data_IF_114376075537
#
_entry.id   IF_114376075537
#
_cell.length_a   1.000
_cell.length_b   1.000
_cell.length_c   1.000
_cell.angle_alpha   90.00
_cell.angle_beta   90.00
_cell.angle_gamma   90.00
#
_symmetry.space_group_name_H-M   'P 1'
#
loop_
_entity.id
_entity.type
_entity.pdbx_description
1 polymer ?
#
# COMPACT_ATOMS: atom_id res chain seq x y z
N UNK A 1 9.74 15.36 -3.82
CA UNK A 1 9.05 16.16 -3.19
C UNK A 1 8.18 17.41 -4.11
N UNK A 2 8.62 18.19 -4.92
CA UNK A 2 8.15 19.34 -5.86
C UNK A 2 7.30 18.46 -7.01
N UNK A 3 6.96 17.25 -6.93
CA UNK A 3 5.61 16.69 -8.09
C UNK A 3 4.27 16.63 -7.28
N UNK A 4 3.38 17.00 -7.73
CA UNK A 4 2.13 16.86 -7.44
C UNK A 4 1.82 15.36 -7.67
N UNK A 5 1.18 14.58 -6.48
CA UNK A 5 0.57 12.74 -6.41
C UNK A 5 -0.22 13.03 -7.75
N UNK A 6 -1.07 13.78 -8.13
CA UNK A 6 -1.96 13.94 -9.39
C UNK A 6 -1.20 13.68 -10.72
N UNK A 7 -0.14 13.96 -10.84
CA UNK A 7 0.77 13.89 -12.44
C UNK A 7 2.19 13.08 -12.16
N UNK A 8 2.23 12.53 -10.86
CA UNK A 8 2.77 11.45 -10.66
C UNK A 8 2.96 9.71 -11.60
N UNK A 9 1.95 9.19 -11.35
CA UNK A 9 1.95 8.13 -12.36
C UNK A 9 2.35 8.22 -14.17
N UNK A 10 1.70 9.08 -14.74
CA UNK A 10 2.34 9.63 -15.65
C UNK A 10 3.98 9.78 -16.34
N UNK A 11 4.51 10.58 -15.50
CA UNK A 11 5.91 10.32 -14.88
C UNK A 11 6.70 9.15 -14.65
N UNK A 12 5.91 8.23 -14.02
CA UNK A 12 6.40 6.49 -13.69
C UNK A 12 6.42 5.62 -14.97
N UNK A 13 5.11 6.18 -15.44
CA UNK A 13 5.00 4.97 -16.82
C UNK A 13 5.95 4.51 -18.02
N UNK A 14 7.02 5.81 -18.10
CA UNK A 14 8.45 5.51 -19.15
C UNK A 14 9.05 4.84 -18.20
N UNK A 15 9.40 5.35 -16.65
CA UNK A 15 10.68 4.37 -16.26
C UNK A 15 10.26 3.13 -16.05
N UNK A 16 8.88 2.67 -16.04
CA UNK A 16 8.50 1.10 -15.58
C UNK A 16 8.75 0.18 -17.02
N UNK A 17 8.01 1.03 -17.74
CA UNK A 17 8.34 0.65 -19.20
C UNK A 17 9.73 -0.10 -19.91
N UNK A 18 10.54 1.05 -19.29
CA UNK A 18 12.83 0.75 -19.01
C UNK A 18 12.91 -0.49 -18.37
N UNK A 19 12.38 -0.22 -16.96
CA UNK A 19 12.97 -1.33 -16.00
C UNK A 19 12.24 -3.01 -16.64
N UNK A 20 10.79 -2.78 -17.12
CA UNK A 20 9.97 -4.13 -17.44
C UNK A 20 11.25 -4.54 -18.57
N UNK A 21 11.87 -3.50 -19.72
CA UNK A 21 12.28 -4.07 -20.78
C UNK A 21 13.64 -5.00 -20.27
N UNK A 22 14.49 -4.09 -19.43
CA UNK A 22 15.72 -4.25 -18.52
C UNK A 22 15.51 -5.48 -18.29
N UNK A 23 14.74 -5.57 -16.91
CA UNK A 23 14.62 -7.00 -16.37
C UNK A 23 13.36 -8.18 -16.99
N UNK A 24 13.48 -8.44 -18.27
CA UNK A 24 12.34 -9.13 -19.05
C UNK A 24 12.89 -10.66 -18.36
N UNK A 25 13.99 -10.67 -18.69
CA UNK A 25 14.24 -12.51 -18.24
C UNK A 25 13.75 -12.73 -16.98
N UNK A 26 13.82 -11.80 -15.82
CA UNK A 26 13.55 -12.35 -14.58
C UNK A 26 12.05 -12.62 -14.57
N UNK A 27 11.40 -11.33 -15.29
CA UNK A 27 9.87 -11.57 -15.28
C UNK A 27 9.38 -12.32 -15.71
N UNK A 28 10.06 -12.90 -17.33
CA UNK A 28 9.71 -13.98 -17.61
C UNK A 28 9.96 -15.32 -16.78
N UNK A 29 11.33 -15.56 -16.25
CA UNK A 29 11.11 -16.62 -15.06
C UNK A 29 9.92 -16.29 -14.10
N UNK A 30 9.91 -15.42 -13.29
CA UNK A 30 9.11 -15.53 -12.17
C UNK A 30 7.44 -15.75 -13.05
N UNK A 31 6.90 -15.18 -14.42
CA UNK A 31 5.33 -15.38 -14.90
C UNK A 31 5.66 -17.28 -14.80
N UNK A 32 6.62 -18.14 -15.76
CA UNK A 32 6.99 -19.23 -16.09
C UNK A 32 6.41 -20.30 -14.03
N UNK A 33 7.37 -19.93 -13.22
CA UNK A 33 6.88 -20.11 -11.71
C UNK A 33 5.47 -20.04 -11.24
N UNK A 34 5.13 -19.24 -11.84
CA UNK A 34 3.42 -18.75 -11.51
C UNK A 34 3.36 -17.79 -10.53
N UNK A 35 4.08 -17.12 -10.33
CA UNK A 35 4.45 -15.65 -9.85
C UNK A 35 3.57 -14.63 -10.33
N UNK A 36 2.59 -14.42 -9.56
CA UNK A 36 1.37 -13.03 -9.90
C UNK A 36 2.45 -11.85 -9.43
N UNK A 37 2.73 -10.84 -10.75
CA UNK A 37 3.48 -9.28 -10.64
C UNK A 37 2.64 -8.59 -11.55
N UNK A 38 2.58 -7.11 -10.98
CA UNK A 38 1.68 -6.17 -11.36
C UNK A 38 2.85 -4.71 -12.03
N UNK A 39 2.47 -4.21 -12.56
CA UNK A 39 2.84 -2.78 -12.98
C UNK A 39 1.66 -1.85 -12.67
N UNK A 40 0.52 -2.16 -12.13
CA UNK A 40 -0.53 -1.45 -12.28
C UNK A 40 -1.21 -1.00 -13.41
N UNK A 41 -2.44 -1.04 -13.21
CA UNK A 41 -3.75 -0.69 -13.96
C UNK A 41 -3.26 -0.12 -15.15
N UNK A 42 -2.55 0.98 -14.82
CA UNK A 42 -2.07 2.06 -15.71
C UNK A 42 -0.51 1.71 -16.47
N UNK A 43 -0.14 1.18 -15.44
CA UNK A 43 1.75 0.94 -15.89
C UNK A 43 2.74 1.45 -15.38
N UNK A 44 2.21 2.81 -14.41
CA UNK A 44 2.60 3.54 -13.64
C UNK A 44 3.68 2.83 -12.25
N UNK A 45 3.45 1.67 -12.01
CA UNK A 45 4.16 0.54 -11.31
C UNK A 45 4.08 1.02 -9.92
N UNK A 46 5.14 0.40 -9.22
CA UNK A 46 5.42 0.28 -7.80
C UNK A 46 4.83 1.30 -6.70
N UNK A 47 5.62 2.29 -7.25
CA UNK A 47 5.21 4.08 -6.56
C UNK A 47 3.84 4.39 -7.03
N UNK A 48 3.37 3.84 -8.00
CA UNK A 48 1.72 4.90 -7.74
C UNK A 48 0.59 3.62 -7.24
N UNK A 49 1.26 2.68 -6.99
CA UNK A 49 0.59 1.67 -6.33
C UNK A 49 0.51 1.25 -4.49
N UNK A 50 1.69 2.10 -4.08
CA UNK A 50 2.11 2.03 -3.36
C UNK A 50 1.12 3.44 -2.90
N UNK A 51 1.06 4.28 -2.97
CA UNK A 51 0.29 5.45 -3.15
C UNK A 51 -0.93 5.35 -2.96
N UNK A 52 -1.58 4.59 -3.74
CA UNK A 52 -3.22 3.91 -3.92
C UNK A 52 -3.54 3.59 -3.34
N UNK A 53 -3.02 2.19 -3.01
CA UNK A 53 -3.57 1.20 -2.30
C UNK A 53 -2.91 0.55 -0.73
N UNK A 54 -1.17 1.38 -0.40
CA UNK A 54 -0.70 0.65 0.38
C UNK A 54 0.03 -0.47 -0.37
N UNK A 55 0.23 -0.94 -1.48
CA UNK A 55 0.75 -1.94 -1.83
C UNK A 55 2.06 -2.43 -1.46
N UNK A 56 2.47 -3.59 -0.89
CA UNK A 56 3.74 -3.83 -0.67
C UNK A 56 4.75 -3.64 -1.77
N UNK A 57 5.92 -3.81 -1.63
CA UNK A 57 6.73 -4.45 -2.16
C UNK A 57 7.95 -5.41 -1.44
N UNK A 58 8.55 -5.93 -1.64
CA UNK A 58 9.96 -6.64 -1.16
C UNK A 58 11.02 -6.20 -1.81
N UNK A 59 12.60 -6.04 -1.06
CA UNK A 59 13.49 -5.74 -1.87
C UNK A 59 14.14 -7.65 -2.21
N UNK A 60 14.45 -7.56 -3.25
CA UNK A 60 14.96 -8.62 -4.12
C UNK A 60 16.45 -8.92 -3.51
N UNK A 61 16.73 -9.66 -2.74
CA UNK A 61 17.75 -10.23 -2.58
C UNK A 61 17.94 -11.56 -2.49
N UNK A 62 17.22 -12.40 -3.72
CA UNK A 62 17.81 -13.60 -3.96
C UNK A 62 16.73 -14.74 -4.14
N UNK A 63 14.99 -13.78 -3.56
CA UNK A 63 14.02 -14.82 -3.52
C UNK A 63 13.31 -15.32 -4.92
N UNK A 64 13.79 -13.98 -5.24
CA UNK A 64 12.95 -14.38 -6.93
C UNK A 64 13.72 -15.43 -7.62
N UNK A 65 14.90 -15.57 -7.59
CA UNK A 65 16.09 -16.79 -8.43
C UNK A 65 15.80 -18.02 -7.37
N UNK A 66 15.06 -17.93 -6.32
CA UNK A 66 14.98 -19.21 -5.19
C UNK A 66 13.35 -19.68 -5.79
N UNK A 67 12.53 -18.80 -6.22
CA UNK A 67 11.02 -19.50 -6.63
C UNK A 67 11.42 -19.21 -8.29
N UNK A 68 12.25 -19.00 -9.23
CA UNK A 68 12.27 -19.77 -10.73
C UNK A 68 12.91 -20.76 -10.53
N UNK A 69 13.93 -21.38 -9.31
CA UNK A 69 14.84 -22.37 -9.00
C UNK A 69 13.53 -23.77 -8.77
N UNK A 70 12.59 -23.34 -8.34
CA UNK A 70 11.11 -24.59 -7.26
C UNK A 70 11.57 -24.39 -6.19
N UNK A 71 12.70 -23.50 -5.70
CA UNK A 71 13.07 -23.74 -4.01
C UNK A 71 12.04 -23.28 -2.99
N UNK A 72 11.59 -21.76 -3.25
CA UNK A 72 10.26 -22.02 -2.83
C UNK A 72 9.06 -22.14 -3.96
N UNK A 73 7.71 -22.74 -3.41
CA UNK A 73 7.06 -22.98 -3.90
C UNK A 73 5.89 -21.89 -4.35
N UNK A 74 4.88 -21.88 -5.39
CA UNK A 74 3.82 -21.03 -5.13
C UNK A 74 2.52 -21.54 -4.99
N UNK A 75 1.27 -21.03 -4.77
CA UNK A 75 0.33 -21.46 -4.74
C UNK A 75 -0.60 -19.97 -5.02
N UNK A 76 -0.32 -19.62 -6.30
CA UNK A 76 -1.12 -18.24 -6.33
C UNK A 76 -3.00 -18.45 -7.29
N UNK A 77 -3.56 -17.53 -6.51
CA UNK A 77 -4.77 -17.97 -7.38
C UNK A 77 -5.64 -18.23 -6.35
N UNK A 78 -5.12 -19.00 -5.44
CA UNK A 78 -6.18 -19.71 -3.95
C UNK A 78 -5.82 -18.70 -2.61
N UNK A 79 -7.07 -19.29 -1.70
CA UNK A 79 -6.84 -18.61 -0.37
C UNK A 79 -6.73 -19.60 0.22
N UNK A 80 -6.60 -19.92 1.32
CA UNK A 80 -6.16 -20.66 2.58
C UNK A 80 -8.25 -20.84 2.73
N UNK A 81 -8.51 -22.00 2.94
CA UNK A 81 -9.98 -22.69 3.49
C UNK A 81 -9.71 -22.90 5.36
N UNK A 82 -9.09 -23.55 5.72
CA UNK A 82 -8.87 -23.85 6.91
C UNK A 82 -7.38 -24.68 7.23
N UNK A 83 -7.54 -24.47 8.40
CA UNK A 83 -6.25 -25.25 9.23
C UNK A 83 -6.15 -26.30 9.86
N UNK A 84 -5.37 -27.52 9.39
CA UNK A 84 -5.71 -28.10 10.64
C UNK A 84 -4.22 -28.73 11.37
N UNK A 85 -4.37 -29.47 12.27
CA UNK A 85 -2.89 -29.79 13.08
C UNK A 85 -1.68 -29.64 12.55
N UNK A 86 -1.49 -30.25 11.49
CA UNK A 86 -0.09 -30.06 10.30
C UNK A 86 -0.38 -29.98 9.47
N UNK A 87 -1.55 -28.90 8.76
CA UNK A 87 -1.29 -29.05 7.82
C UNK A 87 -2.99 -27.39 6.93
N UNK A 88 -2.44 -27.07 5.71
CA UNK A 88 -3.48 -26.20 5.33
C UNK A 88 -4.28 -26.54 3.84
N UNK A 89 -5.45 -26.53 4.45
CA UNK A 89 -6.43 -26.47 3.16
C UNK A 89 -6.40 -25.17 2.21
N UNK A 90 -6.66 -25.51 1.09
CA UNK A 90 -6.86 -24.21 0.14
C UNK A 90 -8.34 -24.28 0.10
N UNK A 91 -8.69 -23.44 -0.89
CA UNK A 91 -10.22 -23.50 -1.43
C UNK A 91 -9.78 -24.05 -3.14
N UNK A 92 -8.74 -24.39 -3.36
CA UNK A 92 -8.76 -25.27 -4.75
C UNK A 92 -8.99 -26.88 -4.53
N UNK A 93 -8.97 -27.25 -2.91
CA UNK A 93 -9.27 -28.09 -2.27
C UNK A 93 -7.64 -29.18 -2.10
N UNK A 94 -6.62 -28.43 -2.55
CA UNK A 94 -5.02 -28.61 -2.08
C UNK A 94 -4.62 -28.62 -0.71
N UNK A 95 -3.66 -29.44 -0.58
CA UNK A 95 -3.67 -30.07 1.21
C UNK A 95 -2.10 -29.54 1.42
N UNK A 96 -1.59 -28.06 2.03
CA UNK A 96 0.04 -28.02 1.98
C UNK A 96 0.06 -28.63 3.66
N UNK A 97 0.81 -29.57 3.86
CA UNK A 97 2.01 -29.82 5.16
C UNK A 97 2.49 -28.60 5.51
N UNK A 98 2.36 -28.39 6.78
CA UNK A 98 3.49 -27.17 6.99
C UNK A 98 2.79 -27.38 8.73
N UNK A 99 4.68 -27.36 9.35
CA UNK A 99 5.01 -27.31 10.66
C UNK A 99 4.78 -25.98 11.55
N UNK A 100 5.06 -24.64 10.06
CA UNK A 100 4.90 -23.70 10.58
C UNK A 100 3.51 -22.08 9.30
N UNK A 101 3.10 -22.07 10.11
CA UNK A 101 2.22 -20.81 9.14
C UNK A 101 2.28 -19.30 9.76
N UNK A 102 3.31 -18.57 8.21
CA UNK A 102 3.62 -17.58 9.01
C UNK A 102 2.56 -16.25 8.18
N UNK A 103 1.39 -15.55 8.78
CA UNK A 103 0.68 -14.19 8.34
C UNK A 103 0.80 -13.53 7.96
N UNK A 104 0.92 -12.89 6.34
CA UNK A 104 1.64 -11.73 6.22
C UNK A 104 0.48 -11.04 4.80
N UNK A 105 -0.58 -11.05 5.84
CA UNK A 105 -1.64 -10.82 5.07
C UNK A 105 -2.25 -8.91 4.66
N UNK A 106 -1.17 -8.58 4.97
CA UNK A 106 -0.89 -6.77 5.00
C UNK A 106 -1.69 -6.10 6.29
N UNK A 107 -2.07 -4.76 6.18
CA UNK A 107 -2.57 -3.96 6.91
C UNK A 107 -3.76 -3.53 6.55
N UNK A 108 -4.97 -3.22 7.32
CA UNK A 108 -5.67 -2.94 7.52
C UNK A 108 -5.77 -1.19 7.21
N UNK A 109 -7.04 0.02 6.84
CA UNK A 109 -6.43 1.27 7.21
C UNK A 109 -6.35 1.92 8.50
N UNK A 110 -5.63 2.98 8.16
CA UNK A 110 -5.21 3.61 9.73
C UNK A 110 -6.57 3.98 10.73
N UNK A 111 -7.41 4.24 9.84
CA UNK A 111 -8.78 4.70 10.90
C UNK A 111 -9.36 3.61 12.00
N UNK A 112 -8.66 2.41 11.75
CA UNK A 112 -8.97 1.24 12.40
C UNK A 112 -8.48 1.51 13.82
N UNK A 113 -6.93 1.67 14.06
CA UNK A 113 -6.41 2.66 15.15
C UNK A 113 -7.53 3.43 15.84
N UNK A 114 -7.69 4.23 15.43
CA UNK A 114 -8.80 5.84 15.55
C UNK A 114 -10.12 4.81 16.28
N UNK A 115 -10.37 3.83 15.43
CA UNK A 115 -11.63 2.98 16.26
C UNK A 115 -10.97 2.33 17.35
N UNK A 116 -10.20 1.74 17.76
CA UNK A 116 -9.33 1.10 18.98
C UNK A 116 -9.19 1.86 19.95
N UNK A 117 -8.74 3.38 19.58
CA UNK A 117 -7.86 4.16 20.97
C UNK A 117 -8.42 5.18 21.34
N UNK A 118 -9.38 5.27 20.60
CA UNK A 118 -10.79 6.80 20.61
C UNK A 118 -12.43 6.25 20.46
N UNK A 119 -12.95 6.08 19.55
CA UNK A 119 -13.89 5.22 19.31
C UNK A 119 -14.42 5.15 17.84
N UNK A 120 -15.53 4.63 17.57
CA UNK A 120 -15.92 3.78 16.29
C UNK A 120 -16.49 4.90 15.69
N UNK A 121 -16.79 6.35 16.52
CA UNK A 121 -17.67 7.41 15.72
C UNK A 121 -16.42 8.44 15.28
N UNK A 122 -15.00 8.48 15.85
CA UNK A 122 -14.33 9.56 15.57
C UNK A 122 -13.47 8.15 14.09
N UNK A 123 -13.46 7.03 14.19
CA UNK A 123 -13.25 6.36 12.83
C UNK A 123 -14.19 6.75 11.62
N UNK A 124 -15.34 6.57 12.09
CA UNK A 124 -16.78 6.59 10.97
C UNK A 124 -16.58 7.90 10.59
N UNK A 125 -16.00 9.05 11.18
CA UNK A 125 -16.15 10.01 10.66
C UNK A 125 -15.03 10.43 10.17
N UNK A 126 -13.63 10.17 10.90
CA UNK A 126 -12.25 10.29 9.81
C UNK A 126 -12.48 9.69 8.42
N UNK A 127 -13.23 8.64 8.08
CA UNK A 127 -13.50 7.38 7.15
C UNK A 127 -11.42 7.03 6.76
N UNK A 128 -11.40 6.44 5.70
CA UNK A 128 -10.20 5.79 5.35
C UNK A 128 -8.92 6.64 5.37
N UNK A 129 -8.03 6.05 5.55
CA UNK A 129 -6.76 6.68 5.65
C UNK A 129 -5.74 6.35 4.93
N UNK A 130 -4.82 6.99 4.02
CA UNK A 130 -4.27 6.19 3.26
C UNK A 130 -4.86 6.30 1.59
N UNK A 131 -3.91 6.06 0.12
CA UNK A 131 -4.47 5.85 -0.92
C UNK A 131 -5.18 7.50 -1.21
N UNK A 132 -4.73 7.28 -2.71
CA UNK A 132 -5.09 8.17 -3.55
C UNK A 132 -6.34 8.13 -4.27
N UNK A 133 -7.03 7.02 -3.85
CA UNK A 133 -8.54 6.69 -3.74
C UNK A 133 -9.69 6.38 -4.86
N UNK A 134 -8.45 5.04 -5.63
CA UNK A 134 -8.72 4.63 -7.12
C UNK A 134 -9.45 3.46 -6.88
N UNK A 135 -9.63 2.76 -5.25
CA UNK A 135 -9.49 1.46 -5.64
C UNK A 135 -10.52 0.87 -5.01
N UNK A 136 -11.43 1.14 -4.62
CA UNK A 136 -12.46 1.45 -3.40
C UNK A 136 -13.84 1.91 -3.53
N UNK A 137 -15.17 1.19 -2.98
CA UNK A 137 -16.26 1.75 -4.09
C UNK A 137 -16.56 3.10 -3.22
N UNK A 138 -17.01 3.85 -3.78
CA UNK A 138 -16.95 5.09 -3.20
C UNK A 138 -16.02 6.47 -2.89
N UNK A 139 -14.75 5.82 -3.83
CA UNK A 139 -13.72 6.64 -3.29
C UNK A 139 -13.62 7.80 -4.65
N UNK A 140 -12.84 8.48 -4.79
CA UNK A 140 -13.36 9.49 -5.73
C UNK A 140 -11.99 9.28 -6.75
N UNK A 141 -11.03 8.52 -6.84
CA UNK A 141 -10.35 7.95 -7.39
C UNK A 141 -9.13 8.98 -7.37
N UNK A 142 -7.99 8.58 -8.44
CA UNK A 142 -6.28 8.69 -8.46
C UNK A 142 -6.46 10.58 -8.84
N UNK A 143 -7.40 11.05 -9.51
CA UNK A 143 -7.76 12.07 -10.21
C UNK A 143 -7.94 13.38 -8.95
N UNK A 144 -8.25 13.31 -7.46
CA UNK A 144 -7.98 14.20 -6.87
C UNK A 144 -6.57 14.46 -6.15
N UNK A 145 -6.01 13.51 -6.27
CA UNK A 145 -4.67 13.69 -6.36
C UNK A 145 -3.63 13.99 -5.07
N UNK A 146 -4.77 13.16 -3.98
CA UNK A 146 -4.01 14.01 -2.73
C UNK A 146 -4.14 12.26 -2.06
N UNK A 147 -2.84 12.11 -0.82
CA UNK A 147 -3.18 11.11 -0.02
C UNK A 147 -4.29 11.17 1.14
N UNK A 148 -4.93 10.43 1.04
CA UNK A 148 -6.22 10.91 2.21
C UNK A 148 -5.57 10.64 3.65
N UNK A 149 -6.21 11.85 4.54
CA UNK A 149 -6.12 12.36 5.91
C UNK A 149 -4.52 11.62 6.70
N UNK A 150 -3.62 11.70 5.87
CA UNK A 150 -1.94 11.64 6.03
C UNK A 150 -1.19 13.51 5.50
N UNK A 151 -0.63 13.51 7.16
CA UNK A 151 -0.44 14.72 7.12
C UNK A 151 -0.85 15.92 6.88
N UNK A 152 -1.99 15.73 7.36
CA UNK A 152 -2.96 16.99 6.75
C UNK A 152 -4.15 16.88 8.37
N UNK A 153 -4.59 18.04 8.51
CA UNK A 153 -6.11 18.06 9.36
C UNK A 153 -7.09 16.82 8.66
N UNK A 154 -7.91 16.09 9.95
CA UNK A 154 -8.43 15.28 9.36
C UNK A 154 -10.17 15.58 9.43
N UNK A 155 -10.98 15.22 9.32
CA UNK A 155 -12.52 15.60 9.65
C UNK A 155 -12.56 15.47 10.82
N UNK A 156 -12.11 15.10 12.20
CA UNK A 156 -11.84 14.94 13.31
C UNK A 156 -10.72 16.21 13.79
N UNK A 157 -11.58 17.18 14.55
CA UNK A 157 -10.32 17.88 14.91
C UNK A 157 -9.37 17.55 15.95
N UNK A 158 -8.57 18.19 16.09
CA UNK A 158 -7.28 17.62 16.64
C UNK A 158 -6.70 15.82 16.12
N UNK A 159 -6.98 15.75 15.30
CA UNK A 159 -6.61 14.44 14.78
C UNK A 159 -5.61 14.57 13.36
N UNK A 160 -4.47 13.70 13.63
CA UNK A 160 -3.81 13.85 12.08
C UNK A 160 -2.95 12.06 12.17
N UNK A 161 -3.00 11.61 11.00
CA UNK A 161 -2.05 10.66 10.95
C UNK A 161 -0.89 10.74 10.03
N UNK A 162 -0.11 10.11 10.96
CA UNK A 162 1.85 10.11 9.94
C UNK A 162 1.96 8.69 10.00
N UNK A 163 2.34 8.73 8.96
CA UNK A 163 2.90 7.03 8.60
C UNK A 163 3.81 7.05 7.30
N UNK A 164 3.54 6.18 6.74
CA UNK A 164 4.27 5.43 5.29
C UNK A 164 5.74 5.07 5.60
N UNK A 165 6.53 4.95 4.62
CA UNK A 165 7.79 4.54 5.14
C UNK A 165 8.52 5.80 5.38
N UNK A 166 9.90 5.21 5.68
CA UNK A 166 10.75 5.93 6.80
C UNK A 166 11.38 7.06 6.03
N UNK A 167 11.21 6.75 4.73
CA UNK A 167 11.56 8.43 3.92
C UNK A 167 10.36 9.91 4.08
N UNK A 168 9.48 8.70 3.47
CA UNK A 168 8.10 9.56 3.57
C UNK A 168 8.16 10.45 4.68
N UNK A 169 8.01 9.59 6.14
CA UNK A 169 7.90 9.56 7.57
C UNK A 169 8.48 10.87 7.68
N UNK A 170 9.45 11.22 7.30
CA UNK A 170 11.21 12.19 7.75
C UNK A 170 10.49 13.22 6.76
N UNK A 171 10.04 13.10 5.40
CA UNK A 171 10.22 14.49 4.65
C UNK A 171 8.69 14.81 5.54
N UNK A 172 7.15 14.29 5.34
CA UNK A 172 6.32 14.60 5.69
C UNK A 172 6.33 15.36 6.74
N UNK A 173 6.89 14.83 8.01
CA UNK A 173 6.59 15.03 9.13
C UNK A 173 7.24 16.68 9.59
N UNK A 174 8.08 17.38 8.57
CA UNK A 174 8.18 18.95 8.78
C UNK A 174 6.87 19.55 7.87
N UNK A 175 6.07 19.00 7.48
CA UNK A 175 4.87 19.64 7.00
C UNK A 175 3.71 19.65 8.51
N UNK A 176 3.77 18.63 8.66
CA UNK A 176 2.49 18.35 9.93
C UNK A 176 3.80 19.28 11.29
N UNK A 177 4.75 19.52 11.35
CA UNK A 177 5.12 20.08 11.90
C UNK A 177 4.64 22.00 11.88
N UNK A 178 4.94 22.24 10.66
CA UNK A 178 4.78 23.11 10.54
C UNK A 178 3.02 23.50 10.51
N UNK A 179 2.18 22.78 10.22
CA UNK A 179 0.58 22.68 10.35
C UNK A 179 0.63 23.04 12.11
N UNK A 180 0.74 22.10 12.92
CA UNK A 180 0.45 22.21 14.01
C UNK A 180 1.30 23.32 14.73
N UNK A 181 2.48 24.09 14.33
CA UNK A 181 2.88 25.24 14.83
C UNK A 181 1.84 26.51 14.60
N UNK A 182 2.00 26.64 13.34
CA UNK A 182 0.92 27.35 12.57
C UNK A 182 -0.04 27.55 13.29
N UNK A 183 -1.32 26.49 14.03
CA UNK A 183 -2.67 26.19 14.34
C UNK A 183 -2.02 26.99 15.67
N UNK A 184 -0.92 26.47 16.84
CA UNK A 184 -0.59 26.57 17.82
C UNK A 184 -0.37 28.32 18.43
N UNK A 185 0.35 28.78 17.18
CA UNK A 185 0.04 30.42 17.05
C UNK A 185 -1.14 31.45 16.55
N UNK A 186 -2.55 30.35 16.63
CA UNK A 186 -3.03 31.24 16.15
C UNK A 186 -3.50 31.23 14.47
N UNK A 187 -2.93 30.81 13.60
CA UNK A 187 -2.71 31.53 12.38
C UNK A 187 -3.64 30.19 11.89
N UNK A 188 -4.29 30.80 10.76
CA UNK A 188 -5.33 30.02 9.65
C UNK A 188 -4.91 29.30 9.46
N UNK A 189 -4.82 27.97 9.13
CA UNK A 189 -4.91 26.65 8.53
C UNK A 189 -5.63 26.18 7.20
N UNK A 190 -6.59 26.88 6.66
CA UNK A 190 -7.57 25.76 5.89
C UNK A 190 -6.79 25.16 4.73
N UNK A 191 -8.00 24.20 5.19
CA UNK A 191 -8.12 22.98 4.15
C UNK A 191 -8.97 22.98 2.86
N UNK A 192 -8.37 22.98 1.69
CA UNK A 192 -8.73 23.15 0.47
C UNK A 192 -8.90 21.88 -0.04
N UNK A 193 -10.63 21.39 -0.27
CA UNK A 193 -11.39 20.87 -0.44
C UNK A 193 -11.50 20.30 -1.76
#
# INVERSE_FOLDING_TARGET
ASVPFKVLPDLQKPIYAEIRKRDADLYAGLEKAGFQYTFGEDGSGIHALYLRRGAGYYIETGASQMIIDGRIKLKAGVSVDHFNQKSVSLTDGSVLAADLVVFATGYGSMNEWARELISPEVADKVGKVWGLGSDMKGDPGPWVGELRNMWKPTRQENLWFHGGNLMQSRHYSLYLALHLKARYEGMATPVYS
#
